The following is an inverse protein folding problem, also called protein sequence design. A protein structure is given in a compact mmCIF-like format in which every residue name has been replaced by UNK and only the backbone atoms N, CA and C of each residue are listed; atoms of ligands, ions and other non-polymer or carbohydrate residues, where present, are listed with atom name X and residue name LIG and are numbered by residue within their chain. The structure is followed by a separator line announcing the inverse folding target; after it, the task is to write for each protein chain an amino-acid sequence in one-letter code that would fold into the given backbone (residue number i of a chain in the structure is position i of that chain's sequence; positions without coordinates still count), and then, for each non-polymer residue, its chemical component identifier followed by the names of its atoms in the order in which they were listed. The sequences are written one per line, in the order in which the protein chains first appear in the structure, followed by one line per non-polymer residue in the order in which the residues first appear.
data_IF_402574700661
#
_entry.id   IF_402574700661
#
_cell.length_a   1.000
_cell.length_b   1.000
_cell.length_c   1.000
_cell.angle_alpha   90.00
_cell.angle_beta   90.00
_cell.angle_gamma   90.00
#
_symmetry.space_group_name_H-M   'P 1'
#
loop_
_entity.id
_entity.type
_entity.pdbx_description
1 polymer ?
#
# COMPACT_ATOMS: atom_id res chain seq x y z
N UNK A 1 -0.31 14.36 10.76
CA UNK A 1 -1.44 14.01 10.71
C UNK A 1 -3.20 14.64 10.64
N UNK A 2 -3.15 14.74 12.37
CA UNK A 2 -4.27 15.74 12.61
C UNK A 2 -4.08 17.56 12.35
N UNK A 3 -3.27 17.53 12.45
CA UNK A 3 -3.44 19.35 12.01
C UNK A 3 -3.32 20.04 10.21
N UNK A 4 -2.89 18.85 9.53
CA UNK A 4 -2.14 19.23 8.30
C UNK A 4 -3.12 19.44 7.38
N UNK A 5 -3.58 20.23 6.40
CA UNK A 5 -4.72 20.32 5.64
C UNK A 5 -5.81 21.25 6.25
N UNK A 6 -5.99 21.90 7.23
CA UNK A 6 -6.32 23.01 7.77
C UNK A 6 -6.77 24.37 7.74
N UNK A 7 -7.37 24.86 7.18
CA UNK A 7 -7.14 26.35 7.63
C UNK A 7 -7.50 27.37 8.72
N UNK A 8 -6.75 28.36 9.08
CA UNK A 8 -6.93 27.84 10.58
C UNK A 8 -6.92 29.72 10.66
N UNK A 9 -7.88 30.22 9.77
CA UNK A 9 -7.98 31.57 9.65
C UNK A 9 -9.65 31.79 10.63
N UNK A 10 -9.79 32.73 11.63
CA UNK A 10 -10.33 32.89 12.28
C UNK A 10 -12.07 32.91 12.13
N UNK A 11 -12.93 32.31 11.87
CA UNK A 11 -14.16 32.37 11.74
C UNK A 11 -14.37 31.20 10.67
N UNK A 12 -13.57 30.40 10.16
CA UNK A 12 -13.57 29.47 9.29
C UNK A 12 -13.73 28.09 9.65
N UNK A 13 -14.81 27.40 8.93
CA UNK A 13 -14.74 25.62 9.87
C UNK A 13 -13.57 24.94 10.24
N UNK A 14 -13.83 24.33 11.15
CA UNK A 14 -12.31 23.72 11.64
C UNK A 14 -12.29 22.58 10.80
N UNK A 15 -12.98 21.78 10.02
CA UNK A 15 -12.45 20.25 8.90
C UNK A 15 -12.39 21.87 7.63
N UNK A 16 -12.24 20.57 6.94
CA UNK A 16 -12.08 20.97 5.47
C UNK A 16 -13.41 20.78 4.71
N UNK A 17 -14.50 21.56 3.95
CA UNK A 17 -15.45 21.02 3.12
C UNK A 17 -15.22 20.13 2.07
N UNK A 18 -16.76 19.38 1.96
CA UNK A 18 -16.18 19.13 0.46
C UNK A 18 -16.86 19.79 -0.59
N UNK A 19 -15.66 20.17 -1.56
CA UNK A 19 -15.94 20.87 -2.79
C UNK A 19 -16.26 20.30 -3.83
N UNK A 20 -17.32 19.99 -4.33
CA UNK A 20 -18.22 19.29 -5.62
C UNK A 20 -17.94 19.95 -7.01
N UNK A 21 -16.98 20.52 -7.18
CA UNK A 21 -16.90 21.55 -8.39
C UNK A 21 -15.55 20.91 -9.88
N UNK A 22 -16.41 20.84 -10.62
CA UNK A 22 -15.70 20.60 -12.12
C UNK A 22 -14.65 21.66 -12.23
N UNK A 23 -15.72 23.56 -12.43
CA UNK A 23 -14.93 24.32 -12.93
C UNK A 23 -15.37 25.85 -12.02
N UNK A 24 -14.68 26.78 -12.37
CA UNK A 24 -14.40 27.71 -11.14
C UNK A 24 -14.89 28.88 -12.25
N UNK A 25 -15.41 30.19 -10.90
CA UNK A 25 -15.20 31.27 -11.84
C UNK A 25 -14.15 32.32 -12.70
N UNK A 26 -14.14 32.59 -13.78
CA UNK A 26 -12.77 33.72 -14.17
C UNK A 26 -13.11 34.95 -13.61
N UNK A 27 -12.08 35.53 -13.10
CA UNK A 27 -10.59 35.25 -13.74
C UNK A 27 -9.60 34.82 -12.34
N UNK A 28 -9.15 33.84 -12.45
CA UNK A 28 -8.38 32.92 -11.29
C UNK A 28 -7.67 31.79 -11.68
N UNK A 29 -6.58 31.84 -10.88
CA UNK A 29 -5.71 30.72 -11.20
C UNK A 29 -6.26 29.53 -11.28
N UNK A 30 -7.16 29.04 -10.77
CA UNK A 30 -7.99 27.97 -10.47
C UNK A 30 -9.09 27.86 -11.48
N UNK A 31 -9.20 26.79 -12.62
CA UNK A 31 -9.81 26.97 -13.78
C UNK A 31 -10.81 25.91 -13.85
N UNK A 32 -10.15 24.20 -13.42
CA UNK A 32 -10.92 23.60 -13.83
C UNK A 32 -10.46 22.54 -13.10
N UNK A 33 -11.09 21.83 -12.21
CA UNK A 33 -10.41 20.69 -11.17
C UNK A 33 -9.69 19.32 -11.54
N UNK A 34 -9.95 18.79 -12.88
CA UNK A 34 -8.91 18.23 -13.61
C UNK A 34 -7.38 18.49 -13.67
N UNK A 35 -7.34 19.57 -13.90
CA UNK A 35 -6.17 20.29 -13.72
C UNK A 35 -5.68 20.89 -12.22
N UNK A 36 -5.80 21.59 -11.96
CA UNK A 36 -6.10 22.90 -10.81
C UNK A 36 -6.36 22.15 -9.31
N UNK A 37 -7.07 21.08 -9.27
CA UNK A 37 -7.90 20.12 -8.54
C UNK A 37 -8.98 21.26 -7.67
N UNK A 38 -8.87 20.79 -6.61
CA UNK A 38 -9.97 21.37 -5.82
C UNK A 38 -9.29 22.27 -4.51
N UNK A 39 -10.12 22.75 -3.49
CA UNK A 39 -9.90 22.96 -2.22
C UNK A 39 -9.35 21.86 -1.14
N UNK A 40 -10.60 20.61 -1.48
CA UNK A 40 -10.47 19.50 -0.93
C UNK A 40 -9.21 18.95 -1.50
N UNK A 41 -8.74 18.33 -2.40
CA UNK A 41 -7.74 17.87 -2.99
C UNK A 41 -6.76 18.78 -2.42
N UNK A 42 -6.64 19.99 -2.09
CA UNK A 42 -5.35 20.43 -2.19
C UNK A 42 -4.99 20.53 -0.58
N UNK A 43 -5.66 20.57 0.37
CA UNK A 43 -5.93 20.16 1.45
C UNK A 43 -5.80 18.65 1.87
N UNK A 44 -5.91 17.13 1.11
CA UNK A 44 -5.63 15.54 1.35
C UNK A 44 -4.23 16.20 0.78
N UNK A 45 -3.90 16.56 -0.14
CA UNK A 45 -2.18 16.55 -1.06
C UNK A 45 -1.71 17.11 0.44
N UNK A 46 -1.93 18.44 0.70
CA UNK A 46 -0.69 19.08 1.82
C UNK A 46 -0.75 18.15 3.25
N UNK A 47 -1.69 17.49 3.24
CA UNK A 47 -1.78 16.09 4.45
C UNK A 47 -0.92 14.79 4.31
N UNK A 48 -1.62 14.48 3.12
CA UNK A 48 -0.51 13.07 2.81
C UNK A 48 0.95 13.27 2.64
N UNK A 49 1.26 14.68 1.75
CA UNK A 49 2.92 15.27 1.82
C UNK A 49 3.53 15.24 3.13
N UNK A 50 2.58 15.77 4.28
CA UNK A 50 3.14 15.92 5.51
C UNK A 50 3.41 14.50 6.34
N UNK A 51 2.78 13.39 5.49
CA UNK A 51 3.20 12.41 6.34
C UNK A 51 4.55 12.00 5.93
N UNK A 52 4.78 11.99 4.26
CA UNK A 52 5.88 11.39 4.19
C UNK A 52 7.36 12.66 4.14
N UNK A 53 7.30 13.78 4.35
CA UNK A 53 8.00 14.77 4.26
C UNK A 53 8.28 15.19 3.15
N UNK A 54 7.75 15.35 2.32
CA UNK A 54 7.70 15.27 0.43
C UNK A 54 6.49 16.03 0.42
N UNK A 55 6.10 16.15 -0.80
CA UNK A 55 4.98 16.54 -1.51
C UNK A 55 3.98 15.38 -2.61
N UNK A 56 2.75 15.59 -2.29
CA UNK A 56 2.14 14.66 -2.58
C UNK A 56 1.11 15.25 -4.06
N UNK A 57 0.35 13.92 -4.36
CA UNK A 57 -0.18 13.96 -5.71
C UNK A 57 -1.53 12.99 -5.27
N UNK A 58 -3.00 13.16 -5.33
CA UNK A 58 -3.97 12.31 -4.75
C UNK A 58 -4.60 11.75 -6.59
N UNK A 59 -5.22 10.68 -6.26
CA UNK A 59 -5.02 9.82 -7.82
C UNK A 59 -7.17 9.33 -7.60
N UNK A 60 -7.05 9.28 -8.31
CA UNK A 60 -8.50 8.57 -8.07
C UNK A 60 -8.64 6.84 -8.09
N UNK A 61 -7.19 6.29 -7.64
CA UNK A 61 -7.04 5.31 -7.02
C UNK A 61 -5.69 4.78 -7.30
N UNK A 62 -4.94 3.60 -6.13
CA UNK A 62 -3.67 3.76 -6.27
C UNK A 62 -3.27 3.18 -7.52
N UNK A 63 -4.25 2.53 -8.08
CA UNK A 63 -3.35 1.74 -9.71
C UNK A 63 -3.42 2.87 -10.83
N UNK A 64 -4.10 4.50 -10.75
CA UNK A 64 -4.06 5.03 -11.29
C UNK A 64 -2.72 5.93 -10.71
N UNK A 65 -2.15 6.03 -9.52
CA UNK A 65 -0.76 6.01 -9.35
C UNK A 65 -0.04 5.43 -9.47
N UNK A 66 0.07 4.32 -9.85
CA UNK A 66 0.99 2.98 -10.20
C UNK A 66 1.39 3.38 -11.89
N UNK A 67 0.61 3.44 -12.57
CA UNK A 67 0.54 3.70 -13.85
C UNK A 67 0.86 4.97 -14.23
N UNK A 68 0.80 5.71 -13.19
CA UNK A 68 1.80 7.35 -13.83
C UNK A 68 2.94 6.78 -13.57
N UNK A 69 3.40 6.16 -12.85
CA UNK A 69 5.03 5.67 -12.27
C UNK A 69 5.56 5.25 -13.61
N UNK A 70 4.89 3.77 -14.07
CA UNK A 70 4.76 3.07 -15.21
C UNK A 70 4.73 3.87 -16.50
N UNK A 71 3.97 4.03 -16.97
CA UNK A 71 3.58 4.53 -18.08
C UNK A 71 4.61 6.10 -18.53
N UNK A 72 4.80 6.85 -17.75
CA UNK A 72 6.47 7.73 -17.63
C UNK A 72 7.50 7.32 -18.61
N UNK A 73 7.41 5.81 -18.25
CA UNK A 73 9.13 5.33 -18.73
C UNK A 73 8.97 5.37 -20.46
N UNK A 74 9.99 5.47 -21.14
CA UNK A 74 10.54 5.38 -22.40
C UNK A 74 10.27 4.64 -23.10
N UNK A 75 9.82 3.74 -23.99
CA UNK A 75 10.03 2.42 -24.57
C UNK A 75 11.46 2.17 -25.07
N UNK A 76 12.00 0.55 -24.33
CA UNK A 76 13.06 0.55 -24.11
C UNK A 76 13.40 0.47 -22.97
N UNK A 77 13.09 1.07 -22.16
CA UNK A 77 13.43 0.88 -20.27
C UNK A 77 13.68 0.15 -19.93
N UNK A 78 14.27 -0.58 -18.72
CA UNK A 78 14.69 -1.62 -17.96
C UNK A 78 13.78 -1.43 -16.48
N UNK A 79 12.87 -2.23 -16.30
CA UNK A 79 12.33 -2.40 -15.13
C UNK A 79 12.42 -3.17 -14.12
N UNK A 80 12.94 -2.84 -12.85
CA UNK A 80 13.46 -4.44 -11.73
C UNK A 80 12.13 -4.35 -10.71
N UNK A 81 11.46 -5.06 -10.85
CA UNK A 81 10.27 -5.01 -9.96
C UNK A 81 10.40 -6.68 -9.03
N UNK A 82 9.20 -6.84 -8.04
CA UNK A 82 9.42 -8.17 -7.27
C UNK A 82 8.84 -9.15 -8.03
N UNK A 83 9.37 -10.43 -7.85
CA UNK A 83 8.98 -11.88 -8.23
C UNK A 83 7.02 -11.69 -8.59
N UNK A 84 6.30 -11.18 -7.46
CA UNK A 84 4.84 -11.29 -7.36
C UNK A 84 4.40 -10.25 -7.07
N UNK A 85 4.47 -8.89 -7.74
CA UNK A 85 4.02 -7.25 -7.25
C UNK A 85 2.49 -7.31 -7.28
N UNK A 86 2.34 -6.52 -6.53
CA UNK A 86 0.75 -6.31 -6.53
C UNK A 86 -0.28 -6.87 -8.09
N UNK A 87 -1.20 -8.24 -8.56
CA UNK A 87 -1.40 -8.44 -9.82
C UNK A 87 -1.90 -7.28 -10.46
N UNK A 88 -2.53 -6.33 -9.98
CA UNK A 88 -2.61 -4.86 -10.92
C UNK A 88 -1.60 -4.34 -11.44
N UNK A 89 -0.21 -4.08 -10.59
CA UNK A 89 0.84 -3.43 -10.93
C UNK A 89 1.08 -4.91 -11.85
N UNK A 90 1.19 -6.06 -11.83
CA UNK A 90 1.97 -7.04 -12.47
C UNK A 90 1.42 -6.91 -14.19
N UNK A 91 -0.19 -6.43 -13.80
CA UNK A 91 -0.72 -6.59 -15.13
C UNK A 91 -0.42 -5.35 -16.19
N UNK A 92 -0.28 -3.96 -15.27
CA UNK A 92 0.51 -3.28 -16.34
C UNK A 92 1.81 -3.50 -16.81
N UNK A 93 2.29 -4.43 -16.12
CA UNK A 93 4.34 -4.12 -16.38
C UNK A 93 3.91 -5.34 -17.77
N UNK A 94 3.53 -6.66 -17.47
CA UNK A 94 3.28 -8.00 -18.14
C UNK A 94 2.91 -7.71 -19.28
N UNK A 95 1.77 -6.62 -20.11
CA UNK A 95 1.41 -5.81 -21.14
C UNK A 95 2.37 -5.21 -21.70
N UNK A 96 3.30 -3.98 -21.09
CA UNK A 96 3.98 -3.43 -21.44
C UNK A 96 5.49 -4.16 -22.00
N UNK A 97 5.81 -5.00 -21.13
CA UNK A 97 6.42 -6.29 -21.45
C UNK A 97 6.38 -6.80 -22.73
N UNK A 98 5.51 -7.49 -23.14
CA UNK A 98 4.51 -8.11 -24.00
C UNK A 98 4.40 -7.11 -26.04
N UNK A 99 3.93 -6.40 -25.30
CA UNK A 99 4.11 -4.95 -26.27
C UNK A 99 5.54 -4.85 -26.09
N UNK A 100 6.78 -4.65 -25.56
CA UNK A 100 8.00 -4.48 -26.28
C UNK A 100 8.06 -3.20 -25.63
N UNK A 101 7.51 -2.23 -24.79
CA UNK A 101 7.78 -1.16 -24.13
C UNK A 101 8.98 -1.41 -23.28
N UNK A 102 9.21 -2.19 -22.77
CA UNK A 102 9.89 -2.36 -21.45
C UNK A 102 10.81 -3.65 -21.48
N UNK A 103 11.81 -3.52 -20.99
CA UNK A 103 12.43 -4.89 -20.05
C UNK A 103 12.47 -5.13 -18.87
N UNK A 104 12.01 -6.47 -18.45
CA UNK A 104 11.68 -6.91 -16.61
C UNK A 104 12.40 -7.89 -16.24
N UNK A 105 12.99 -7.03 -15.32
CA UNK A 105 13.49 -8.00 -14.16
C UNK A 105 13.08 -8.21 -12.96
N UNK A 106 12.76 -9.31 -12.65
CA UNK A 106 11.49 -9.66 -11.69
C UNK A 106 12.75 -10.34 -10.17
N UNK A 107 12.97 -9.60 -9.58
CA UNK A 107 13.97 -9.78 -8.07
C UNK A 107 12.89 -10.16 -6.47
N UNK A 108 13.84 -11.15 -6.28
CA UNK A 108 13.08 -11.81 -4.88
C UNK A 108 13.74 -10.34 -4.13
N UNK A 109 12.22 -9.92 -3.77
CA UNK A 109 12.34 -9.35 -2.69
C UNK A 109 13.45 -9.06 -1.20
N UNK A 110 13.73 -10.18 -0.56
CA UNK A 110 14.84 -10.39 0.07
C UNK A 110 15.87 -10.52 -0.22
N UNK A 111 16.49 -10.15 -1.74
CA UNK A 111 17.75 -10.51 -2.21
C UNK A 111 18.57 -9.08 -2.40
N UNK A 112 19.05 -8.50 -1.49
CA UNK A 112 19.35 -7.20 -1.27
C UNK A 112 20.63 -7.13 -2.39
N UNK A 113 21.33 -7.86 -2.65
CA UNK A 113 22.17 -7.89 -3.31
C UNK A 113 22.17 -7.50 -5.04
N UNK A 114 21.34 -8.26 -5.53
CA UNK A 114 19.95 -8.16 -6.58
C UNK A 114 19.21 -7.11 -7.72
N UNK A 115 18.84 -6.40 -5.86
CA UNK A 115 18.48 -4.98 -6.03
C UNK A 115 19.28 -4.11 -6.12
N UNK A 116 20.73 -4.25 -5.70
CA UNK A 116 21.66 -3.13 -5.97
C UNK A 116 22.20 -3.35 -7.29
N UNK A 117 22.50 -4.30 -8.06
CA UNK A 117 22.99 -4.49 -8.65
C UNK A 117 21.70 -3.91 -9.72
N UNK A 118 20.48 -4.09 -9.74
CA UNK A 118 19.38 -3.21 -10.32
C UNK A 118 19.51 -2.04 -10.72
N UNK A 119 20.28 -1.26 -9.60
CA UNK A 119 20.14 -0.06 -9.03
C UNK A 119 21.22 0.70 -10.39
N UNK A 120 22.13 -0.43 -10.77
CA UNK A 120 22.81 0.18 -11.90
C UNK A 120 22.68 -0.40 -13.30
N UNK A 121 21.74 -0.77 -13.49
CA UNK A 121 21.41 -1.07 -14.91
C UNK A 121 20.40 -0.65 -15.27
N UNK A 122 18.93 -0.62 -14.76
CA UNK A 122 17.47 -0.33 -14.57
C UNK A 122 17.24 1.48 -14.47
N UNK A 123 16.20 1.46 -15.25
CA UNK A 123 15.34 2.81 -15.34
C UNK A 123 14.48 3.40 -13.79
N UNK A 124 13.60 1.69 -13.50
CA UNK A 124 13.00 1.90 -12.35
C UNK A 124 13.21 1.05 -12.05
N UNK A 125 13.58 1.12 -10.38
CA UNK A 125 13.27 0.01 -9.26
C UNK A 125 11.83 0.69 -8.36
N UNK A 126 11.25 -0.82 -8.68
CA UNK A 126 10.06 -0.90 -8.18
C UNK A 126 9.69 -1.85 -6.92
N UNK A 127 10.12 -1.19 -5.32
CA UNK A 127 9.66 -1.59 -4.31
C UNK A 127 8.58 -2.14 -3.69
N UNK A 128 8.17 -3.01 -3.68
CA UNK A 128 6.57 -3.36 -2.93
C UNK A 128 7.00 -3.86 -1.55
N UNK A 129 6.86 -3.40 -0.29
CA UNK A 129 7.32 -3.53 1.17
C UNK A 129 6.67 -3.16 2.34
N UNK A 130 5.66 -4.05 3.23
CA UNK A 130 5.82 -5.34 2.95
C UNK A 130 5.29 -5.84 2.12
N UNK A 131 5.89 -6.77 1.14
CA UNK A 131 5.08 -7.87 -0.07
C UNK A 131 3.77 -8.44 0.48
N UNK A 132 2.82 -8.51 -0.76
CA UNK A 132 2.26 -8.56 -1.05
C UNK A 132 1.87 -10.39 -1.09
N UNK A 133 1.29 -11.33 -1.09
CA UNK A 133 0.99 -11.69 0.38
C UNK A 133 1.76 -12.16 1.03
N UNK A 134 3.02 -12.47 0.86
CA UNK A 134 4.08 -13.61 1.63
C UNK A 134 4.37 -12.65 2.36
N UNK A 135 3.97 -10.89 2.76
CA UNK A 135 5.25 -10.55 3.62
C UNK A 135 6.30 -9.80 4.14
N UNK A 136 7.12 -10.52 2.65
CA UNK A 136 8.27 -10.27 2.61
C UNK A 136 8.88 -8.50 2.94
N UNK A 137 10.12 -8.67 3.73
CA UNK A 137 10.30 -6.86 3.87
C UNK A 137 11.68 -6.57 3.07
N UNK A 138 12.09 -5.87 2.24
CA UNK A 138 13.33 -5.25 1.86
C UNK A 138 13.98 -4.44 2.48
N UNK A 139 15.11 -4.53 2.29
CA UNK A 139 16.00 -3.75 2.80
C UNK A 139 16.06 -2.67 2.08
N UNK A 140 14.96 -1.40 3.02
CA UNK A 140 14.91 0.02 2.12
C UNK A 140 16.29 0.63 2.35
N UNK A 141 16.63 0.15 3.98
CA UNK A 141 17.78 1.30 4.35
C UNK A 141 18.74 1.43 3.06
N UNK A 142 19.72 -0.25 3.16
CA UNK A 142 20.50 -0.07 2.25
C UNK A 142 20.41 -0.17 0.87
N UNK A 143 19.50 -0.60 0.19
CA UNK A 143 18.82 -0.46 -0.92
C UNK A 143 18.72 0.79 -1.46
N UNK A 144 17.86 1.50 -0.93
CA UNK A 144 17.17 3.35 -0.97
C UNK A 144 18.88 3.93 -1.16
N UNK A 145 19.30 4.09 0.05
CA UNK A 145 20.76 4.80 0.07
C UNK A 145 21.82 4.29 -0.62
N UNK A 146 22.03 3.34 -1.67
CA UNK A 146 23.16 2.83 -2.12
C UNK A 146 23.56 3.49 -3.49
N UNK A 147 24.71 3.81 -4.26
CA UNK A 147 24.50 4.17 -5.44
C UNK A 147 23.72 4.07 -6.53
N UNK A 148 23.49 4.63 -7.28
CA UNK A 148 22.56 4.33 -8.32
C UNK A 148 22.70 5.18 -9.75
N UNK A 149 22.97 4.33 -10.85
CA UNK A 149 22.60 4.93 -12.29
C UNK A 149 22.12 6.25 -12.55
N UNK A 150 22.70 7.29 -13.04
CA UNK A 150 21.74 8.44 -13.55
C UNK A 150 20.79 8.08 -13.87
N UNK A 151 19.97 9.02 -13.66
CA UNK A 151 18.07 8.64 -14.12
C UNK A 151 17.22 7.93 -13.95
N UNK A 152 18.41 6.60 -13.09
CA UNK A 152 17.08 5.43 -12.39
C UNK A 152 16.08 6.15 -11.25
N UNK A 153 15.28 5.76 -11.26
CA UNK A 153 14.29 5.99 -10.10
C UNK A 153 13.85 5.02 -9.14
N UNK A 154 14.06 5.27 -7.95
CA UNK A 154 13.50 4.41 -6.69
C UNK A 154 12.15 4.69 -6.73
N UNK A 155 11.42 3.68 -6.58
CA UNK A 155 10.19 4.42 -6.33
C UNK A 155 9.32 2.95 -5.34
N UNK A 156 9.11 2.82 -4.34
CA UNK A 156 8.35 2.32 -3.19
C UNK A 156 6.83 2.65 -2.59
N UNK A 157 5.72 0.88 -3.38
CA UNK A 157 4.73 1.31 -2.74
C UNK A 157 5.20 0.10 -1.23
N UNK A 158 4.58 1.29 -0.52
CA UNK A 158 4.55 1.61 1.09
C UNK A 158 3.39 1.57 1.53
N UNK A 159 1.86 0.76 0.62
CA UNK A 159 0.75 0.67 1.47
C UNK A 159 0.15 0.04 2.48
N UNK A 160 1.03 -1.38 2.77
CA UNK A 160 1.05 -1.85 4.12
C UNK A 160 1.26 -1.56 5.04
N UNK A 161 2.73 -1.23 4.96
CA UNK A 161 3.62 -0.11 6.54
C UNK A 161 2.95 1.02 6.03
N UNK A 162 2.68 1.66 5.42
CA UNK A 162 1.79 3.05 5.92
C UNK A 162 3.39 4.00 6.58
N UNK A 163 3.16 5.61 6.18
CA UNK A 163 4.07 6.30 6.84
C UNK A 163 4.10 6.42 7.88
N UNK A 164 3.62 5.70 8.58
CA UNK A 164 3.69 5.34 10.41
C UNK A 164 4.32 4.68 10.92
N UNK A 165 5.17 3.27 9.81
CA UNK A 165 5.46 2.40 10.14
C UNK A 165 7.29 2.25 9.29
N UNK A 166 6.77 2.82 7.94
CA UNK A 166 8.68 2.92 7.35
C UNK A 166 8.38 4.56 6.54
N UNK A 167 8.63 5.21 6.52
CA UNK A 167 8.84 6.34 5.70
C UNK A 167 10.28 6.37 4.57
N UNK A 168 10.05 5.90 3.45
CA UNK A 168 11.27 5.55 2.57
C UNK A 168 11.94 6.87 1.69
N UNK A 169 11.36 7.57 1.64
CA UNK A 169 11.61 9.25 0.99
C UNK A 169 12.81 9.70 2.38
N UNK A 170 13.21 9.46 3.27
CA UNK A 170 13.62 9.64 4.71
C UNK A 170 14.91 8.64 4.41
N UNK A 171 14.66 7.11 3.93
CA UNK A 171 15.44 6.02 3.53
C UNK A 171 16.60 7.12 2.14
N UNK A 172 16.15 8.00 1.22
CA UNK A 172 16.62 7.98 -0.14
C UNK A 172 15.97 7.32 -1.62
N UNK A 173 14.14 6.82 -1.16
CA UNK A 173 13.32 7.04 -2.16
C UNK A 173 13.42 8.07 -2.94
N UNK A 174 13.07 8.02 -4.24
CA UNK A 174 12.52 9.15 -4.89
C UNK A 174 11.03 9.63 -4.86
N UNK A 175 10.44 8.28 -4.75
CA UNK A 175 8.79 8.23 -4.54
C UNK A 175 8.31 7.12 -4.15
N UNK A 176 7.10 7.92 -2.97
CA UNK A 176 6.82 6.96 -2.85
C UNK A 176 5.07 6.68 -2.67
N UNK A 177 4.51 5.49 -3.59
CA UNK A 177 3.23 5.11 -3.67
C UNK A 177 2.74 4.68 -2.28
N UNK A 178 1.43 4.84 -2.02
CA UNK A 178 0.42 4.37 -1.37
C UNK A 178 -1.37 4.46 -2.18
N UNK A 179 -2.05 3.21 -2.14
CA UNK A 179 -3.33 2.59 -1.92
C UNK A 179 -3.62 3.31 -0.93
N UNK A 180 -4.27 4.94 -1.20
CA UNK A 180 -5.04 5.46 0.27
C UNK A 180 -6.53 4.45 0.35
N UNK A 181 -6.85 3.97 -0.44
CA UNK A 181 -8.22 2.88 -0.21
C UNK A 181 -7.90 1.94 0.63
N UNK A 182 -6.41 1.72 1.40
CA UNK A 182 -6.27 0.95 2.10
C UNK A 182 -6.01 1.66 3.55
N UNK A 183 -5.31 1.21 4.63
CA UNK A 183 -5.30 1.93 5.80
C UNK A 183 -5.33 3.33 5.94
N UNK A 184 -5.05 4.33 4.98
CA UNK A 184 -5.38 5.41 4.85
C UNK A 184 -6.49 6.37 4.99
N UNK A 185 -7.61 5.12 4.41
CA UNK A 185 -9.04 5.43 4.22
C UNK A 185 -9.75 4.73 5.67
N UNK A 186 -9.53 3.64 5.48
CA UNK A 186 -9.46 2.59 6.39
C UNK A 186 -10.73 2.45 6.99
N UNK A 187 -12.41 2.57 5.78
CA UNK A 187 -13.23 2.23 6.63
C UNK A 187 -14.23 1.92 4.70
N UNK A 188 -13.29 1.34 4.33
CA UNK A 188 -13.79 0.01 2.69
C UNK A 188 -14.52 0.95 2.11
N UNK A 189 -14.91 2.13 2.10
CA UNK A 189 -16.11 2.99 1.99
C UNK A 189 -15.43 4.48 0.56
N UNK A 190 -14.05 3.79 -0.07
CA UNK A 190 -13.26 5.22 -1.00
C UNK A 190 -12.53 4.46 -1.77
N UNK A 191 -11.74 4.99 -2.84
CA UNK A 191 -10.68 4.28 -3.75
C UNK A 191 -10.15 5.41 -4.07
N UNK A 192 -8.98 5.81 -3.34
CA UNK A 192 -7.62 6.68 -3.63
C UNK A 192 -6.33 6.34 -4.08
N UNK A 193 -5.76 7.16 -4.31
CA UNK A 193 -4.08 6.53 -4.53
C UNK A 193 -2.95 7.71 -4.14
N UNK A 194 -1.89 7.83 -3.87
CA UNK A 194 -1.02 9.18 -3.61
C UNK A 194 0.02 8.74 -3.99
N UNK A 195 0.70 9.39 -4.56
CA UNK A 195 2.57 9.14 -5.05
C UNK A 195 2.69 10.94 -4.05
N UNK A 196 4.50 10.39 -3.39
CA UNK A 196 4.78 11.81 -2.98
C UNK A 196 6.13 11.46 -2.62
N UNK A 197 6.56 12.70 -3.00
CA UNK A 197 8.48 12.54 -3.69
C UNK A 197 8.41 14.20 -3.24
N UNK A 198 9.87 14.41 -3.16
CA UNK A 198 10.27 15.48 -2.48
C UNK A 198 11.15 15.80 -4.16
N UNK A 199 10.83 15.37 -5.01
CA UNK A 199 11.49 16.16 -6.70
C UNK A 199 10.50 16.60 -7.16
N UNK A 200 10.77 17.90 -7.48
CA UNK A 200 10.36 18.61 -7.93
C UNK A 200 9.70 18.81 -9.85
N UNK A 201 10.66 18.29 -9.86
CA UNK A 201 10.90 17.71 -11.39
C UNK A 201 9.44 16.95 -11.71
N UNK A 202 9.93 15.65 -11.23
CA UNK A 202 8.86 14.39 -11.22
C UNK A 202 7.54 14.57 -10.25
N UNK A 203 7.17 15.65 -9.56
CA UNK A 203 6.05 16.20 -8.97
C UNK A 203 5.42 16.54 -10.58
N UNK A 204 6.00 17.53 -10.98
CA UNK A 204 5.30 18.20 -12.28
C UNK A 204 4.84 17.24 -13.57
N UNK A 205 5.81 16.16 -13.59
CA UNK A 205 5.81 15.52 -14.48
C UNK A 205 4.46 14.70 -14.09
N UNK A 206 4.52 13.95 -12.95
CA UNK A 206 3.21 13.29 -12.42
C UNK A 206 2.30 13.89 -12.72
N UNK A 207 1.81 15.09 -12.30
CA UNK A 207 0.88 16.27 -12.00
C UNK A 207 0.24 15.73 -13.71
N UNK A 208 1.14 16.15 -14.63
CA UNK A 208 1.23 16.54 -15.82
C UNK A 208 0.77 15.07 -16.60
N UNK A 209 1.25 13.83 -16.36
CA UNK A 209 0.08 12.43 -17.12
C UNK A 209 -1.10 12.32 -15.49
N UNK A 210 -1.07 13.00 -14.59
CA UNK A 210 -2.43 12.61 -14.05
C UNK A 210 -3.82 13.67 -14.81
N UNK A 211 -3.67 14.93 -15.43
CA UNK A 211 -4.35 15.67 -16.65
C UNK A 211 -4.29 14.97 -17.47
N UNK A 212 -3.29 14.46 -18.10
CA UNK A 212 -3.96 13.71 -19.12
C UNK A 212 -4.65 12.21 -19.25
N UNK A 213 -4.50 11.57 -18.65
CA UNK A 213 -4.92 10.33 -18.11
C UNK A 213 -6.66 10.31 -17.83
N UNK A 214 -6.44 11.44 -17.09
CA UNK A 214 -7.95 12.02 -16.56
C UNK A 214 -8.37 10.89 -14.97
N UNK A 215 -6.99 10.83 -14.27
CA UNK A 215 -6.89 10.18 -13.11
C UNK A 215 -6.77 10.79 -11.62
N UNK A 216 -7.80 12.14 -11.88
CA UNK A 216 -8.09 12.80 -10.47
C UNK A 216 -8.89 12.22 -9.79
N UNK A 217 -9.05 12.49 -8.44
CA UNK A 217 -9.65 11.96 -7.65
C UNK A 217 -10.54 12.91 -7.21
N UNK A 218 -11.77 12.11 -7.01
CA UNK A 218 -13.21 13.07 -6.88
C UNK A 218 -13.38 13.67 -5.36
N UNK A 219 -13.95 15.11 -5.26
CA UNK A 219 -14.07 15.93 -3.94
C UNK A 219 -14.45 15.05 -2.81
N UNK A 220 -15.90 13.98 -3.12
CA UNK A 220 -16.12 12.77 -2.18
C UNK A 220 -15.01 12.06 -1.61
N UNK A 221 -14.36 11.47 -2.38
CA UNK A 221 -13.17 10.61 -2.13
C UNK A 221 -11.96 11.28 -1.15
N UNK A 222 -11.75 12.56 -1.73
CA UNK A 222 -10.98 13.83 -1.50
C UNK A 222 -10.92 13.53 0.07
N UNK A 223 -12.48 14.37 0.61
CA UNK A 223 -12.95 14.54 1.68
C UNK A 223 -12.81 13.37 2.64
N UNK A 224 -12.88 11.96 2.03
CA UNK A 224 -13.35 10.88 3.23
C UNK A 224 -11.86 10.53 3.19
N UNK A 225 -10.99 10.47 2.55
CA UNK A 225 -9.63 10.37 2.62
C UNK A 225 -8.77 11.06 3.65
N UNK A 226 -9.54 12.30 3.87
CA UNK A 226 -9.18 13.44 5.01
C UNK A 226 -9.17 12.86 6.36
N UNK A 227 -10.68 12.43 6.31
CA UNK A 227 -11.55 12.09 7.53
C UNK A 227 -10.77 10.71 8.25
N UNK A 228 -10.37 9.61 6.90
CA UNK A 228 -10.22 8.44 7.76
C UNK A 228 -8.71 8.79 7.98
N UNK A 229 -7.28 9.55 7.26
CA UNK A 229 -6.21 9.46 7.79
C UNK A 229 -6.22 10.17 8.94
N UNK A 230 -7.15 11.18 9.36
CA UNK A 230 -6.74 11.77 10.76
C UNK A 230 -7.41 10.92 11.74
N UNK A 231 -7.86 9.53 12.05
CA UNK A 231 -7.97 8.38 12.92
C UNK A 231 -6.80 7.51 12.20
N UNK A 232 -5.92 7.54 11.63
CA UNK A 232 -4.78 6.21 10.90
C UNK A 232 -4.48 6.13 12.05
N UNK A 233 -3.77 6.79 12.87
CA UNK A 233 -2.50 6.54 14.02
C UNK A 233 -3.02 5.62 14.91
N UNK A 234 -4.06 5.69 15.46
CA UNK A 234 -5.38 5.05 16.49
C UNK A 234 -5.95 4.03 15.62
N UNK A 235 -6.02 3.84 14.52
CA UNK A 235 -6.60 2.61 13.96
C UNK A 235 -5.11 1.59 13.43
N UNK A 236 -4.27 1.92 13.32
CA UNK A 236 -2.90 1.47 12.82
C UNK A 236 -2.34 0.74 14.30
N UNK A 237 -2.63 1.37 15.61
CA UNK A 237 -2.22 1.48 16.64
C UNK A 237 -2.72 -0.45 17.18
N UNK A 238 -4.08 0.40 16.96
CA UNK A 238 -4.60 -1.08 17.78
C UNK A 238 -4.64 -2.59 16.47
N UNK A 239 -4.92 -2.20 15.43
CA UNK A 239 -4.59 -3.49 14.39
C UNK A 239 -3.25 -3.93 14.56
N UNK A 240 -2.55 -3.32 15.00
CA UNK A 240 -0.78 -3.94 15.17
C UNK A 240 -0.52 -4.86 16.42
N UNK A 241 -1.28 -4.06 17.15
CA UNK A 241 -2.01 -4.58 18.30
C UNK A 241 -2.48 -5.77 18.13
N UNK A 242 -3.53 -6.09 17.81
CA UNK A 242 -4.11 -7.25 17.46
C UNK A 242 -3.42 -8.17 16.46
N UNK A 243 -2.61 -7.32 15.34
CA UNK A 243 -2.44 -9.02 14.68
C UNK A 243 -0.91 -9.16 15.23
N UNK A 244 -0.50 -8.49 15.92
CA UNK A 244 1.00 -9.38 16.84
C UNK A 244 0.23 -10.64 17.71
N UNK A 245 -0.72 -10.03 18.33
CA UNK A 245 -1.46 -11.00 19.77
C UNK A 245 -2.00 -12.24 18.85
N UNK A 246 -2.58 -12.22 17.52
CA UNK A 246 -3.13 -13.43 16.82
C UNK A 246 -1.86 -13.90 15.98
N UNK A 247 -0.98 -13.38 15.55
CA UNK A 247 0.36 -13.92 14.86
C UNK A 247 0.49 -15.09 15.81
N UNK A 248 0.93 -14.65 17.31
CA UNK A 248 1.88 -15.51 18.29
C UNK A 248 0.71 -16.75 18.77
N UNK A 249 -0.45 -16.57 18.64
CA UNK A 249 -1.45 -17.29 18.88
C UNK A 249 -2.04 -18.19 17.76
N UNK A 250 -1.46 -17.83 16.71
CA UNK A 250 -1.78 -18.85 15.36
C UNK A 250 -0.65 -19.59 15.01
N UNK A 251 0.73 -18.78 15.10
CA UNK A 251 2.01 -19.45 15.32
C UNK A 251 1.94 -20.92 16.22
N UNK A 252 1.30 -20.48 17.70
CA UNK A 252 1.44 -22.29 18.09
C UNK A 252 0.35 -23.01 18.18
N UNK A 253 -0.77 -22.91 16.86
CA UNK A 253 -1.95 -23.34 16.81
C UNK A 253 -1.53 -24.71 16.04
N UNK A 254 -2.09 -25.93 16.53
CA UNK A 254 -1.90 -27.45 15.59
C UNK A 254 -2.32 -27.58 14.43
N UNK A 255 -3.22 -26.40 14.15
CA UNK A 255 -4.20 -26.61 12.62
C UNK A 255 -3.27 -25.51 11.39
N UNK A 256 -2.04 -24.76 12.37
CA UNK A 256 -1.54 -23.74 11.49
C UNK A 256 -0.56 -24.35 10.87
N UNK A 257 0.19 -24.37 10.05
CA UNK A 257 1.54 -24.85 9.46
C UNK A 257 2.78 -23.44 9.33
N UNK A 258 2.60 -22.54 9.12
CA UNK A 258 3.37 -21.68 9.00
C UNK A 258 2.28 -19.62 9.15
N UNK A 259 3.18 -18.85 9.54
CA UNK A 259 2.77 -17.74 9.52
C UNK A 259 3.88 -17.15 9.36
N UNK A 260 3.14 -16.04 8.54
CA UNK A 260 3.93 -14.58 7.64
C UNK A 260 3.32 -13.79 8.39
N UNK A 261 4.64 -13.03 9.30
CA UNK A 261 4.70 -11.90 9.57
C UNK A 261 5.23 -10.68 10.42
N UNK A 262 6.17 -10.02 9.50
CA UNK A 262 7.04 -9.59 9.95
C UNK A 262 7.57 -9.51 11.09
N UNK A 263 6.30 -9.15 12.59
CA UNK A 263 6.67 -8.72 13.80
C UNK A 263 7.43 -9.72 14.54
N UNK A 264 6.70 -11.13 14.09
CA UNK A 264 7.70 -12.83 14.83
C UNK A 264 9.09 -12.78 14.34
N UNK A 265 9.84 -13.21 15.21
CA UNK A 265 11.17 -13.49 15.15
C UNK A 265 11.36 -14.85 13.75
N UNK A 266 10.09 -15.89 13.54
CA UNK A 266 10.19 -16.85 12.86
C UNK A 266 10.13 -16.19 11.27
N UNK A 267 9.85 -14.89 11.14
CA UNK A 267 9.18 -14.46 10.08
C UNK A 267 10.93 -14.01 9.36
N UNK A 268 11.23 -14.74 7.93
CA UNK A 268 12.26 -14.60 6.97
C UNK A 268 12.96 -13.10 6.75
N UNK A 269 12.10 -12.19 6.83
CA UNK A 269 13.23 -10.77 6.92
C UNK A 269 12.63 -10.06 8.02
N UNK A 270 12.28 -10.92 9.59
CA UNK A 270 12.20 -10.04 10.94
C UNK A 270 13.47 -9.25 11.32
N UNK A 271 14.54 -9.61 11.46
CA UNK A 271 15.56 -8.96 11.38
C UNK A 271 15.79 -7.55 10.41
N UNK A 272 15.62 -7.81 9.25
CA UNK A 272 16.09 -6.99 8.60
C UNK A 272 14.45 -5.51 8.96
N UNK A 273 13.57 -5.62 8.83
CA UNK A 273 11.96 -4.95 9.20
C UNK A 273 12.58 -4.27 10.40
N UNK A 274 13.12 -5.44 11.80
CA UNK A 274 13.34 -4.60 12.97
C UNK A 274 14.23 -3.78 12.89
N UNK A 275 15.18 -3.07 11.53
CA UNK A 275 16.59 -2.52 11.51
C UNK A 275 15.53 -0.80 11.50
N UNK A 276 14.68 -0.87 10.80
CA UNK A 276 13.74 0.96 10.65
C UNK A 276 12.44 0.54 10.72
N UNK A 277 11.70 -0.21 10.53
CA UNK A 277 10.69 -0.48 10.81
C UNK A 277 9.98 0.20 12.44
N UNK A 278 9.04 0.90 12.40
CA UNK A 278 8.57 1.33 14.04
C UNK A 278 7.83 0.38 14.18
N UNK A 279 7.03 -0.09 13.56
CA UNK A 279 6.29 -1.16 13.51
C UNK A 279 5.64 -2.09 12.38
N UNK A 280 4.88 -3.07 12.55
CA UNK A 280 4.97 -4.45 11.62
C UNK A 280 3.85 -4.62 10.73
N UNK A 281 3.25 -3.03 11.13
CA UNK A 281 1.67 -3.36 9.83
C UNK A 281 0.81 -4.27 10.75
N UNK A 282 -0.41 -4.35 9.94
CA UNK A 282 -1.87 -5.20 10.51
C UNK A 282 -2.17 -6.14 9.35
N UNK A 283 -1.25 -6.40 8.46
CA UNK A 283 -1.30 -7.26 7.52
C UNK A 283 -0.35 -8.71 7.91
N UNK A 284 -0.78 -10.04 8.00
CA UNK A 284 -0.43 -11.07 7.83
C UNK A 284 -1.06 -12.24 6.93
N UNK A 285 0.05 -13.09 6.77
CA UNK A 285 -0.99 -14.21 5.82
C UNK A 285 -0.38 -15.17 6.89
N UNK A 286 -1.10 -16.51 7.00
CA UNK A 286 -0.54 -17.84 7.62
C UNK A 286 -0.88 -19.15 6.42
N UNK A 287 -0.61 -20.34 6.83
CA UNK A 287 -0.98 -21.67 6.06
C UNK A 287 -1.48 -22.48 6.95
N UNK A 288 -2.64 -22.99 6.48
CA UNK A 288 -3.41 -23.72 7.42
C UNK A 288 -2.67 -25.25 6.89
N UNK A 289 -2.23 -26.49 8.06
CA UNK A 289 -2.60 -27.49 7.51
C UNK A 289 -3.36 -28.19 6.51
N UNK A 290 -3.46 -29.36 5.86
CA UNK A 290 -4.25 -30.34 5.18
C UNK A 290 -4.02 -29.63 3.22
N UNK A 291 -5.33 -29.39 2.75
CA UNK A 291 -5.39 -29.33 1.41
C UNK A 291 -5.71 -27.64 1.38
N UNK A 292 -5.92 -27.19 0.04
CA UNK A 292 -6.39 -25.96 0.21
C UNK A 292 -8.02 -25.66 0.05
N UNK A 293 -8.82 -26.86 0.23
CA UNK A 293 -9.85 -26.76 -0.17
C UNK A 293 -10.32 -26.43 1.97
N UNK A 294 -9.02 -27.16 2.66
CA UNK A 294 -9.37 -26.87 4.12
C UNK A 294 -9.02 -25.27 4.49
N UNK A 295 -8.47 -24.94 3.66
CA UNK A 295 -8.43 -22.55 3.65
C UNK A 295 -9.55 -22.21 3.45
N UNK A 296 -10.29 -22.73 2.57
CA UNK A 296 -11.69 -21.95 1.60
C UNK A 296 -12.48 -22.71 3.01
N UNK A 297 -12.24 -23.63 3.51
CA UNK A 297 -13.49 -24.04 4.36
C UNK A 297 -13.52 -23.01 5.76
N UNK A 298 -12.02 -22.93 6.52
CA UNK A 298 -11.79 -22.00 7.64
C UNK A 298 -12.26 -20.74 6.77
N UNK A 299 -12.03 -20.09 5.82
CA UNK A 299 -12.61 -18.62 5.32
C UNK A 299 -13.85 -18.68 5.18
N UNK A 300 -14.89 -19.69 5.34
CA UNK A 300 -15.97 -19.70 4.83
C UNK A 300 -16.44 -20.24 6.47
N UNK A 301 -16.53 -20.70 7.21
CA UNK A 301 -17.11 -20.74 9.19
C UNK A 301 -16.42 -19.55 9.72
N UNK A 302 -15.87 -18.45 9.27
CA UNK A 302 -15.74 -17.18 10.17
C UNK A 302 -16.98 -16.58 10.56
N UNK A 303 -17.20 -16.49 11.52
CA UNK A 303 -18.69 -15.63 11.71
C UNK A 303 -18.28 -13.97 11.93
N UNK A 304 -17.46 -13.46 12.46
CA UNK A 304 -17.06 -12.31 13.03
C UNK A 304 -15.83 -11.81 11.95
N UNK A 305 -14.96 -12.70 11.38
CA UNK A 305 -13.95 -12.25 10.57
C UNK A 305 -14.69 -12.66 9.13
N UNK A 306 -14.46 -11.13 8.20
CA UNK A 306 -14.70 -11.26 6.91
C UNK A 306 -14.49 -11.90 5.77
N UNK A 307 -14.93 -13.01 5.61
CA UNK A 307 -14.52 -13.60 3.85
C UNK A 307 -14.46 -12.51 2.76
N UNK A 308 -13.74 -11.81 2.78
CA UNK A 308 -13.58 -10.74 1.42
C UNK A 308 -12.28 -10.22 1.03
N UNK A 309 -12.50 -9.59 -0.11
CA UNK A 309 -11.51 -9.02 -0.61
C UNK A 309 -11.04 -7.89 -0.07
N UNK A 310 -9.96 -7.26 -0.65
CA UNK A 310 -9.39 -5.59 0.10
C UNK A 310 -8.73 -6.37 1.05
N UNK A 311 -8.59 -4.76 1.79
CA UNK A 311 -7.93 -4.98 3.44
C UNK A 311 -7.83 -3.60 4.08
N UNK A 312 -6.69 -3.34 5.01
CA UNK A 312 -6.77 -1.82 5.60
C UNK A 312 -8.35 -1.27 6.31
N UNK A 313 -9.56 -1.69 6.69
CA UNK A 313 -10.47 -1.16 6.86
C UNK A 313 -10.47 -1.45 8.81
N UNK A 314 -11.15 -0.98 9.73
CA UNK A 314 -11.62 -1.21 10.87
C UNK A 314 -11.95 -2.16 10.92
N UNK A 315 -12.68 -3.31 10.06
CA UNK A 315 -13.34 -4.24 10.42
C UNK A 315 -11.77 -5.41 10.05
N UNK A 316 -12.20 -6.59 10.31
CA UNK A 316 -10.80 -8.02 9.75
C UNK A 316 -11.41 -8.38 8.91
N UNK A 317 -10.56 -8.32 7.76
CA UNK A 317 -10.93 -9.39 6.25
C UNK A 317 -10.51 -10.62 6.50
N UNK A 318 -10.16 -11.65 5.80
CA UNK A 318 -9.58 -12.57 5.02
C UNK A 318 -9.86 -13.34 3.40
N UNK A 319 -8.67 -13.57 2.95
CA UNK A 319 -8.71 -14.01 1.57
C UNK A 319 -7.71 -15.41 1.32
N UNK A 320 -8.46 -16.65 0.96
CA UNK A 320 -7.24 -17.17 0.08
C UNK A 320 -6.82 -16.66 -1.03
N UNK A 321 -5.14 -16.93 -1.54
CA UNK A 321 -5.14 -16.21 -2.32
C UNK A 321 -4.65 -16.73 -3.38
N UNK A 322 -4.44 -18.19 -3.45
CA UNK A 322 -4.27 -19.19 -5.02
C UNK A 322 -5.28 -19.40 -5.81
N UNK A 323 -6.47 -18.98 -4.87
CA UNK A 323 -8.19 -19.12 -5.86
C UNK A 323 -8.07 -17.60 -7.02
N UNK A 324 -7.11 -16.37 -6.76
CA UNK A 324 -7.28 -15.16 -7.27
C UNK A 324 -6.74 -15.71 -8.97
N UNK A 325 -6.82 -15.40 -10.12
CA UNK A 325 -5.93 -15.04 -11.20
C UNK A 325 -4.70 -14.67 -11.10
N UNK A 326 -3.70 -15.51 -11.39
CA UNK A 326 -2.11 -14.71 -11.63
C UNK A 326 -1.45 -15.20 -10.03
N UNK A 327 -2.45 -15.35 -9.18
CA UNK A 327 -1.59 -15.92 -8.13
C UNK A 327 -1.36 -17.70 -7.71
N UNK A 328 -1.03 -18.27 -8.75
CA UNK A 328 -1.23 -19.64 -8.53
C UNK A 328 0.00 -20.14 -8.33
N UNK A 329 1.41 -19.14 -8.24
CA UNK A 329 2.50 -19.48 -7.23
C UNK A 329 2.27 -19.41 -6.05
N UNK A 330 1.03 -19.00 -5.21
CA UNK A 330 1.48 -18.70 -3.85
C UNK A 330 0.71 -20.27 -3.30
N UNK A 331 1.00 -20.92 -2.41
CA UNK A 331 0.60 -21.82 -1.48
C UNK A 331 -0.76 -21.83 -1.58
N UNK A 332 -1.32 -23.43 -2.02
CA UNK A 332 -2.38 -23.32 -2.18
C UNK A 332 -3.99 -23.37 -0.67
N UNK A 333 -2.61 -23.07 0.49
CA UNK A 333 -3.21 -23.28 2.19
C UNK A 333 -3.23 -21.51 2.12
N UNK A 334 -2.45 -20.86 1.62
CA UNK A 334 -2.33 -19.20 1.94
C UNK A 334 -3.67 -18.81 2.33
N UNK A 335 -3.32 -17.89 3.42
CA UNK A 335 -4.80 -17.36 3.69
C UNK A 335 -3.91 -15.84 4.21
N UNK A 336 -4.38 -14.43 3.56
CA UNK A 336 -3.87 -13.55 3.89
C UNK A 336 -5.04 -12.74 4.72
N UNK A 337 -4.72 -12.23 5.49
CA UNK A 337 -5.38 -11.72 6.98
C UNK A 337 -4.98 -10.46 7.20
N UNK A 338 -6.19 -9.41 6.81
CA UNK A 338 -6.03 -7.97 7.23
C UNK A 338 -6.41 -8.07 8.58
N UNK A 339 -5.87 -7.25 9.86
CA UNK A 339 -6.64 -7.23 11.04
C UNK A 339 -7.49 -5.90 11.21
N UNK A 340 -8.29 -6.02 11.99
CA UNK A 340 -9.12 -4.66 11.99
C UNK A 340 -8.80 -4.41 13.41
N UNK A 341 -9.79 -3.47 14.62
CA UNK A 341 -10.16 -2.94 15.38
C UNK A 341 -11.14 -3.25 16.44
N UNK A 342 -11.16 -5.09 16.38
CA UNK A 342 -12.43 -5.21 16.77
C UNK A 342 -10.82 -6.13 18.12
N UNK A 343 -12.01 -6.42 19.09
CA UNK A 343 -11.36 -6.99 20.52
C UNK A 343 -10.95 -8.14 20.17
N UNK A 344 -9.48 -8.70 20.30
CA UNK A 344 -8.46 -9.61 19.78
C UNK A 344 -9.04 -10.65 20.10
N UNK A 345 -9.32 -10.87 21.92
CA UNK A 345 -10.42 -12.09 21.95
C UNK A 345 -11.33 -12.50 21.32
N UNK A 346 -12.29 -12.07 20.82
CA UNK A 346 -13.20 -12.26 20.19
C UNK A 346 -13.13 -12.62 18.08
N UNK A 347 -12.11 -11.94 18.17
CA UNK A 347 -11.55 -12.44 17.01
C UNK A 347 -10.98 -13.78 16.93
N UNK A 348 -9.84 -14.17 18.00
CA UNK A 348 -9.09 -15.38 18.35
C UNK A 348 -10.62 -16.74 18.33
N UNK A 349 -11.79 -16.21 19.37
CA UNK A 349 -12.68 -17.27 19.60
C UNK A 349 -13.12 -17.55 18.19
N UNK A 350 -13.44 -16.85 17.64
CA UNK A 350 -13.89 -16.75 15.77
C UNK A 350 -13.01 -17.58 15.17
N UNK A 351 -11.46 -17.62 15.31
CA UNK A 351 -10.64 -18.70 15.01
C UNK A 351 -10.36 -20.12 14.81
N UNK A 352 -11.03 -19.93 16.35
CA UNK A 352 -10.53 -21.08 17.04
C UNK A 352 -12.42 -21.84 16.46
N UNK A 353 -13.18 -21.55 16.51
CA UNK A 353 -14.54 -22.34 16.03
C UNK A 353 -14.15 -22.54 15.09
N UNK A 354 -13.73 -22.18 13.57
CA UNK A 354 -13.34 -22.14 12.27
C UNK A 354 -12.43 -23.24 11.90
N UNK A 355 -11.36 -23.44 13.04
CA UNK A 355 -10.02 -24.34 12.76
C UNK A 355 -10.74 -25.38 13.38
N UNK A 356 -11.33 -25.64 14.41
CA UNK A 356 -12.07 -26.90 15.11
C UNK A 356 -12.96 -27.98 14.49
N UNK A 357 -13.27 -27.45 13.34
CA UNK A 357 -14.18 -28.33 12.34
C UNK A 357 -13.40 -29.02 11.25
N UNK A 358 -13.86 -30.12 10.99
CA UNK A 358 -12.86 -30.97 10.55
C UNK A 358 -13.01 -30.86 9.07
#
# INVERSE_FOLDING_TARGET
LIAAGRNRTPGEPLNVAPVLASNFYLPDDRLYSRSDGTPTSDALEELLGGMENGKALSFASGMAAAAVILLRLPVGSTIAVPVDPYHGVAGIINEGEAQGRWSVLRLDQADTPAWLDALQTCDLVWLETPENPLMTVADLPTICAAPRRDGTIVAVDSTFATSLNQQPLDLGADVVMHSATKFIGGHSDLLAGVLITRNDELLEEFRHRRLLYGATIGGMEAFLTIRGARTMALRMERAQQNAMELAIRLEAHPEISRVLYPGLPSHPTHAVAATFMTGFGAMMSFETTGAGERATDVCNRMELVNHATSLGGVETTMERRAVIPGQERIPPTLIRLSVGCEQVDDLWADFLQALAAP
#
